data_IF_113552370754
#
_entry.id   IF_113552370754
#
_cell.length_a   1.000
_cell.length_b   1.000
_cell.length_c   1.000
_cell.angle_alpha   90.00
_cell.angle_beta   90.00
_cell.angle_gamma   90.00
#
_symmetry.space_group_name_H-M   'P 1'
#
loop_
_entity.id
_entity.type
_entity.pdbx_description
1 polymer ?
#
# COMPACT_ATOMS: atom_id res chain seq x y z
N UNK A 1 6.62 -0.58 -16.06
CA UNK A 1 5.20 -1.61 -15.79
C UNK A 1 4.65 -1.55 -16.96
N UNK A 2 4.48 -2.16 -18.34
CA UNK A 2 4.36 -1.52 -19.49
C UNK A 2 3.04 -2.82 -19.90
N UNK A 3 2.44 -3.82 -19.13
CA UNK A 3 1.49 -4.13 -19.70
C UNK A 3 0.04 -4.14 -18.65
N UNK A 4 0.67 -2.98 -17.50
CA UNK A 4 -0.80 -2.62 -16.81
C UNK A 4 -2.04 -2.07 -18.28
N UNK A 5 -1.74 -1.62 -18.45
CA UNK A 5 -3.12 -0.42 -19.75
C UNK A 5 -3.66 -1.86 -20.13
N UNK A 6 -2.90 -3.10 -20.84
CA UNK A 6 -3.67 -3.56 -21.37
C UNK A 6 -4.41 -5.27 -20.52
N UNK A 7 -3.54 -5.31 -19.33
CA UNK A 7 -3.83 -6.43 -18.45
C UNK A 7 -5.01 -6.05 -17.31
N UNK A 8 -4.90 -4.46 -16.99
CA UNK A 8 -5.73 -3.92 -16.05
C UNK A 8 -7.23 -4.66 -15.76
N UNK A 9 -8.04 -4.65 -16.78
CA UNK A 9 -9.01 -5.25 -17.29
C UNK A 9 -10.03 -6.82 -16.48
N UNK A 10 -8.81 -7.73 -16.99
CA UNK A 10 -9.05 -8.43 -16.56
C UNK A 10 -8.27 -9.42 -15.16
N UNK A 11 -7.34 -8.43 -14.51
CA UNK A 11 -7.22 -9.04 -12.83
C UNK A 11 -7.64 -8.19 -11.79
N UNK A 12 -7.74 -8.62 -11.00
CA UNK A 12 -8.76 -8.03 -9.67
C UNK A 12 -7.90 -6.94 -8.93
N UNK A 13 -6.10 -7.35 -9.18
CA UNK A 13 -5.44 -5.89 -7.98
C UNK A 13 -3.98 -5.99 -8.55
N UNK A 14 -3.75 -5.12 -8.30
CA UNK A 14 -1.79 -5.13 -8.28
C UNK A 14 -0.99 -5.47 -6.29
N UNK A 15 0.06 -6.10 -6.67
CA UNK A 15 0.95 -7.00 -5.75
C UNK A 15 2.08 -5.41 -6.51
N UNK A 16 2.66 -4.47 -6.06
CA UNK A 16 3.92 -3.84 -6.28
C UNK A 16 4.80 -3.73 -5.27
N UNK A 17 6.10 -3.70 -5.15
CA UNK A 17 7.02 -3.58 -4.63
C UNK A 17 8.24 -2.25 -4.97
N UNK A 18 7.82 -1.25 -3.96
CA UNK A 18 8.70 -0.08 -3.94
C UNK A 18 8.48 0.85 -4.99
N UNK A 19 7.07 1.00 -5.37
CA UNK A 19 7.12 1.98 -6.34
C UNK A 19 7.19 3.09 -5.30
N UNK A 20 6.80 3.39 -4.41
CA UNK A 20 7.64 4.89 -3.43
C UNK A 20 9.26 5.44 -3.79
N UNK A 21 9.52 4.37 -3.74
CA UNK A 21 11.16 4.18 -3.63
C UNK A 21 11.92 4.52 -5.09
N UNK A 22 10.90 3.91 -5.78
CA UNK A 22 11.07 4.33 -7.59
C UNK A 22 11.11 5.23 -7.88
N UNK A 23 9.93 6.20 -7.46
CA UNK A 23 9.11 7.03 -8.06
C UNK A 23 8.39 6.44 -9.18
N UNK A 24 7.40 5.27 -8.61
CA UNK A 24 6.85 4.90 -9.96
C UNK A 24 5.10 4.40 -9.87
N UNK A 25 4.73 4.80 -8.70
CA UNK A 25 3.46 4.65 -8.04
C UNK A 25 2.38 5.32 -8.77
N UNK A 26 2.72 6.44 -9.87
CA UNK A 26 1.19 6.60 -11.01
C UNK A 26 1.51 5.55 -11.93
N UNK A 27 2.05 4.67 -12.27
CA UNK A 27 2.01 3.85 -13.10
C UNK A 27 0.85 2.57 -13.07
N UNK A 28 0.76 2.50 -11.30
CA UNK A 28 -0.42 1.85 -10.63
C UNK A 28 -2.06 2.44 -10.56
N UNK A 29 -2.03 3.69 -10.52
CA UNK A 29 -3.27 4.68 -10.74
C UNK A 29 -4.37 4.06 -11.76
N UNK A 30 -3.97 3.42 -12.66
CA UNK A 30 -5.16 2.61 -13.81
C UNK A 30 -5.88 2.07 -13.05
N UNK A 31 -5.54 0.64 -11.64
CA UNK A 31 -6.58 -0.04 -10.84
C UNK A 31 -7.17 0.80 -10.26
N UNK A 32 -6.81 1.89 -9.60
CA UNK A 32 -7.41 2.47 -8.26
C UNK A 32 -8.60 3.40 -9.34
N UNK A 33 -8.35 3.49 -10.56
CA UNK A 33 -9.57 4.02 -11.58
C UNK A 33 -10.27 2.85 -11.85
N UNK A 34 -10.07 1.88 -12.25
CA UNK A 34 -11.26 0.98 -12.35
C UNK A 34 -11.61 -0.04 -10.61
N UNK A 35 -11.34 1.06 -9.65
CA UNK A 35 -12.16 0.50 -8.17
C UNK A 35 -11.33 -0.56 -7.86
N UNK A 36 -9.89 -0.96 -8.62
CA UNK A 36 -9.06 -2.40 -7.94
C UNK A 36 -8.59 -2.06 -7.16
N UNK A 37 -7.76 -2.76 -6.13
CA UNK A 37 -7.10 -2.43 -4.94
C UNK A 37 -5.53 -2.51 -5.96
N UNK A 38 -4.42 -2.00 -5.07
CA UNK A 38 -3.14 -1.56 -5.04
C UNK A 38 -2.55 -2.31 -3.73
N UNK A 39 -2.08 -3.29 -3.71
CA UNK A 39 -0.92 -3.53 -2.39
C UNK A 39 0.46 -3.64 -2.49
N UNK A 40 0.60 -2.44 -1.66
CA UNK A 40 2.04 -1.72 -2.20
C UNK A 40 3.08 -2.03 -1.02
N UNK A 41 4.25 -2.47 -1.00
CA UNK A 41 4.94 -3.15 -0.20
C UNK A 41 6.53 -2.45 -0.60
N UNK A 42 6.79 -1.88 0.88
CA UNK A 42 8.06 -1.16 0.69
C UNK A 42 8.96 -1.50 1.91
N UNK A 43 10.22 -1.49 1.30
CA UNK A 43 11.22 -2.63 2.38
C UNK A 43 11.83 -1.49 3.55
N UNK A 44 12.42 -0.06 2.53
CA UNK A 44 13.11 0.85 3.34
C UNK A 44 12.37 2.48 3.06
N UNK A 45 13.37 3.14 3.62
CA UNK A 45 12.89 4.70 3.51
C UNK A 45 12.14 5.52 4.74
N UNK A 46 12.02 6.90 4.33
CA UNK A 46 10.92 7.28 4.98
C UNK A 46 9.27 6.82 4.95
N UNK A 47 8.61 6.17 6.06
CA UNK A 47 7.87 5.86 6.47
C UNK A 47 6.50 6.57 6.56
N UNK A 48 6.54 7.93 7.11
CA UNK A 48 5.64 8.60 7.15
C UNK A 48 5.70 9.07 5.31
N UNK A 49 6.77 9.49 4.81
CA UNK A 49 6.49 9.90 3.39
C UNK A 49 5.55 9.02 2.59
N UNK A 50 6.19 8.23 2.22
CA UNK A 50 6.14 6.97 1.87
C UNK A 50 4.28 6.20 2.01
N UNK A 51 3.68 6.51 3.20
CA UNK A 51 3.14 6.38 3.66
C UNK A 51 1.45 7.47 3.26
N UNK A 52 2.50 8.68 3.23
CA UNK A 52 1.39 10.03 2.65
C UNK A 52 1.61 10.00 1.50
N UNK A 53 2.36 9.42 0.46
CA UNK A 53 2.29 9.13 -0.61
C UNK A 53 0.82 7.97 -1.21
N UNK A 54 0.98 6.56 -0.56
CA UNK A 54 0.63 5.65 -0.91
C UNK A 54 -1.09 5.99 -0.63
N UNK A 55 -1.64 6.41 0.59
CA UNK A 55 -2.43 7.24 0.87
C UNK A 55 -3.42 8.17 0.47
N UNK A 56 -2.23 8.95 -0.61
CA UNK A 56 -3.14 9.97 -1.45
C UNK A 56 -3.43 9.11 -2.63
N UNK A 57 -2.91 7.91 -3.00
CA UNK A 57 -3.21 7.21 -4.07
C UNK A 57 -4.13 6.29 -4.03
N UNK A 58 -4.66 5.88 -2.52
CA UNK A 58 -6.02 5.20 -2.07
C UNK A 58 -4.86 3.85 -2.15
N UNK A 59 -3.28 3.56 -2.07
CA UNK A 59 -2.98 2.30 -1.83
C UNK A 59 -2.73 1.59 -0.90
N UNK A 60 -3.04 0.16 -0.60
CA UNK A 60 -2.95 -0.33 0.72
C UNK A 60 -1.62 -0.70 1.09
N UNK A 61 -0.44 0.16 1.53
CA UNK A 61 0.92 -0.17 1.42
C UNK A 61 1.47 -0.52 2.93
N UNK A 62 2.32 -1.66 3.14
CA UNK A 62 2.81 -2.23 4.38
C UNK A 62 4.23 -2.07 3.64
N UNK A 63 4.87 -1.74 5.10
CA UNK A 63 6.04 -1.16 5.35
C UNK A 63 6.75 -3.15 5.72
N UNK A 64 8.06 -4.15 5.04
CA UNK A 64 8.06 -4.92 5.39
C UNK A 64 9.69 -5.19 5.46
N UNK A 65 10.28 -6.30 6.07
CA UNK A 65 11.49 -6.53 5.38
C UNK A 65 11.70 -7.52 4.39
N UNK A 66 12.68 -7.50 3.69
CA UNK A 66 13.04 -8.26 2.58
C UNK A 66 12.70 -9.74 2.19
N UNK A 67 12.95 -10.15 3.60
CA UNK A 67 12.60 -12.05 4.57
C UNK A 67 11.09 -11.65 4.43
N UNK A 68 10.55 -10.76 4.32
CA UNK A 68 8.79 -10.70 4.12
C UNK A 68 8.12 -11.56 5.40
N UNK A 69 8.97 -11.64 6.61
CA UNK A 69 8.60 -12.64 7.76
C UNK A 69 7.28 -12.05 8.35
N UNK A 70 7.23 -12.06 9.97
CA UNK A 70 5.68 -11.54 10.16
C UNK A 70 5.49 -10.05 10.30
N UNK A 71 6.58 -9.57 10.70
CA UNK A 71 6.75 -8.23 10.88
C UNK A 71 6.33 -7.10 9.78
N UNK A 72 5.37 -6.05 10.42
CA UNK A 72 4.89 -5.80 9.38
C UNK A 72 4.59 -4.23 10.23
N UNK A 73 4.48 -2.89 9.24
CA UNK A 73 4.24 -1.66 9.54
C UNK A 73 2.66 -1.35 8.45
N UNK A 74 1.82 -1.09 8.55
CA UNK A 74 0.33 -0.27 7.95
C UNK A 74 0.55 0.72 7.80
N UNK A 75 0.68 1.05 6.36
CA UNK A 75 0.11 2.78 6.20
C UNK A 75 -1.39 3.24 6.30
N UNK A 76 -2.03 1.99 6.38
CA UNK A 76 -3.77 2.21 7.10
C UNK A 76 -3.88 2.78 8.46
N UNK A 77 -2.63 2.38 9.46
CA UNK A 77 -3.09 2.04 10.58
C UNK A 77 -2.63 3.83 11.72
N UNK A 78 -2.47 4.47 10.62
CA UNK A 78 -2.36 5.84 10.86
C UNK A 78 -3.49 6.86 10.52
N UNK A 79 -4.52 6.46 9.64
CA UNK A 79 -5.74 6.65 9.19
C UNK A 79 -6.71 6.68 10.70
N UNK A 80 -6.55 5.74 11.31
CA UNK A 80 -7.91 5.35 12.03
C UNK A 80 -7.28 6.08 13.54
N UNK A 81 -6.39 7.20 13.88
CA UNK A 81 -5.83 7.82 15.13
C UNK A 81 -6.50 9.31 15.10
N UNK A 82 -6.75 9.74 13.64
CA UNK A 82 -7.80 11.19 14.22
C UNK A 82 -9.26 11.07 14.34
N UNK A 83 -9.65 10.09 15.16
CA UNK A 83 -10.90 9.87 16.04
C UNK A 83 -10.50 9.57 17.18
N UNK A 84 -10.69 10.18 18.36
CA UNK A 84 -10.43 10.40 19.90
C UNK A 84 -11.79 8.72 19.93
N UNK A 85 -11.10 7.25 20.12
CA UNK A 85 -11.85 6.85 20.53
C UNK A 85 -11.29 5.24 20.72
N UNK A 86 -10.89 5.18 21.62
CA UNK A 86 -10.08 4.24 22.59
C UNK A 86 -10.93 3.08 22.54
N UNK A 87 -10.48 2.18 21.18
CA UNK A 87 -10.99 0.11 21.40
C UNK A 87 -9.53 -0.27 21.35
N UNK A 88 -9.40 -0.86 22.32
CA UNK A 88 -8.16 -1.82 22.47
C UNK A 88 -8.67 -3.15 21.87
N UNK A 89 -8.75 -3.30 20.66
CA UNK A 89 -9.15 -4.43 19.93
C UNK A 89 -8.08 -4.61 19.05
N UNK A 90 -7.01 -5.45 19.67
CA UNK A 90 -5.67 -5.52 18.80
C UNK A 90 -6.54 -6.98 17.48
N UNK A 91 -6.65 -6.31 16.52
CA UNK A 91 -6.92 -7.00 15.44
C UNK A 91 -5.62 -8.34 15.15
N UNK A 92 -6.43 -9.55 15.34
CA UNK A 92 -5.20 -10.36 15.76
C UNK A 92 -4.80 -10.28 13.79
N UNK A 93 -3.03 -10.46 14.20
CA UNK A 93 -2.29 -10.88 12.60
C UNK A 93 -2.43 -11.99 13.14
N UNK A 94 -3.29 -12.72 11.70
CA UNK A 94 -2.95 -14.15 10.94
C UNK A 94 -1.14 -13.99 10.85
#
# INVERSE_FOLDING_TARGET
MDQIDDLVSSIDFSVNEQCVQYNECDTLVPFIKQDKSVFGIEYSGDKAKACATANALNFDTLFKTLSLQSERYSCRDMSSKSGSGSDSTLRPAY
#
